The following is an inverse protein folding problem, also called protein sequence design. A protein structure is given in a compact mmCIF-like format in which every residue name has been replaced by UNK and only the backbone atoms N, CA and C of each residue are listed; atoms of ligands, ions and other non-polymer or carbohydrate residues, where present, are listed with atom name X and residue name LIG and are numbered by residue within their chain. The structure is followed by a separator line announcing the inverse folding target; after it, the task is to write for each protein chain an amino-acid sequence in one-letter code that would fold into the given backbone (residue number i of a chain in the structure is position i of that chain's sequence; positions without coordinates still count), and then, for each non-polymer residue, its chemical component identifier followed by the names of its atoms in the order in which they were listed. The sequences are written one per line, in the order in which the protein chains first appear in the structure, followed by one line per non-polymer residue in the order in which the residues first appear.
data_IF_166949292990
#
_entry.id   IF_166949292990
#
_cell.length_a   1.000
_cell.length_b   1.000
_cell.length_c   1.000
_cell.angle_alpha   90.00
_cell.angle_beta   90.00
_cell.angle_gamma   90.00
#
_symmetry.space_group_name_H-M   'P 1'
#
loop_
_entity.id
_entity.type
_entity.pdbx_description
1 polymer ?
#
# COMPACT_ATOMS: atom_id res chain seq x y z
N UNK A 1 7.55 -14.42 -6.77
CA UNK A 1 6.37 -15.08 -6.57
C UNK A 1 5.40 -13.84 -6.02
N UNK A 2 6.01 -12.81 -5.03
CA UNK A 2 5.04 -11.98 -4.23
C UNK A 2 4.82 -11.02 -5.24
N UNK A 3 5.67 -10.34 -6.44
CA UNK A 3 5.63 -9.53 -7.37
C UNK A 3 4.89 -9.20 -8.31
N UNK A 4 4.00 -11.06 -8.62
CA UNK A 4 3.35 -11.68 -9.27
C UNK A 4 1.60 -11.50 -8.85
N UNK A 5 1.87 -12.00 -7.97
CA UNK A 5 0.55 -12.11 -6.71
C UNK A 5 0.41 -11.29 -6.00
N UNK A 6 1.07 -9.88 -5.89
CA UNK A 6 0.90 -8.18 -5.61
C UNK A 6 -1.07 -8.30 -5.43
N UNK A 7 -1.06 -8.05 -6.36
CA UNK A 7 -3.13 -7.79 -6.62
C UNK A 7 -4.08 -8.32 -5.93
N UNK A 8 -3.59 -9.79 -6.08
CA UNK A 8 -4.12 -10.70 -5.01
C UNK A 8 -4.12 -10.33 -3.53
N UNK A 9 -3.13 -10.27 -2.95
CA UNK A 9 -2.53 -9.98 -1.59
C UNK A 9 -2.97 -8.25 -1.30
N UNK A 10 -3.05 -7.41 -1.92
CA UNK A 10 -3.58 -5.87 -1.79
C UNK A 10 -5.42 -6.50 -1.73
N UNK A 11 -6.05 -7.41 -2.76
CA UNK A 11 -7.16 -7.64 -2.25
C UNK A 11 -7.67 -8.18 -0.98
N UNK A 12 -6.53 -9.04 -0.48
CA UNK A 12 -7.07 -9.47 0.76
C UNK A 12 -6.76 -8.30 1.70
N UNK A 13 -5.61 -7.51 1.40
CA UNK A 13 -5.56 -6.11 2.46
C UNK A 13 -6.46 -5.37 2.44
N UNK A 14 -7.42 -5.22 1.55
CA UNK A 14 -8.38 -4.00 1.83
C UNK A 14 -9.23 -4.91 2.27
N UNK A 15 -9.63 -5.99 1.96
CA UNK A 15 -11.13 -6.88 2.21
C UNK A 15 -10.97 -7.04 3.86
N UNK A 16 -9.72 -7.43 4.43
CA UNK A 16 -9.01 -7.95 5.89
C UNK A 16 -9.24 -6.37 6.68
N UNK A 17 -8.83 -5.26 6.00
CA UNK A 17 -8.57 -4.02 6.88
C UNK A 17 -10.09 -3.48 6.85
N UNK A 18 -11.07 -3.82 5.69
CA UNK A 18 -12.46 -2.93 5.61
C UNK A 18 -13.17 -4.12 6.64
N UNK A 19 -12.92 -5.70 6.68
CA UNK A 19 -13.87 -6.30 7.75
C UNK A 19 -13.19 -5.73 9.16
N UNK A 20 -12.35 -5.68 9.56
CA UNK A 20 -11.50 -4.49 10.48
C UNK A 20 -12.49 -3.82 10.66
N UNK A 21 -13.19 -3.01 10.17
CA UNK A 21 -14.02 -1.44 10.80
C UNK A 21 -13.05 -0.48 11.14
N UNK A 22 -12.41 -0.73 12.44
CA UNK A 22 -11.08 -0.11 12.73
C UNK A 22 -9.86 -0.21 11.61
N UNK A 23 -9.62 -0.59 10.69
CA UNK A 23 -8.65 -1.09 10.23
C UNK A 23 -8.51 -0.76 8.58
N UNK A 24 -9.99 0.55 8.20
CA UNK A 24 -10.48 1.62 7.35
C UNK A 24 -9.05 2.10 6.59
N UNK A 25 -8.06 3.05 7.31
CA UNK A 25 -7.13 3.83 6.87
C UNK A 25 -6.41 3.15 6.32
N UNK A 26 -6.39 1.86 7.05
CA UNK A 26 -4.89 0.53 6.31
C UNK A 26 -5.58 0.07 5.16
N UNK A 27 -6.81 -0.14 5.17
CA UNK A 27 -7.75 -0.59 3.89
C UNK A 27 -7.94 0.77 2.43
N UNK A 28 -7.47 1.94 2.95
CA UNK A 28 -7.18 3.28 2.01
C UNK A 28 -5.64 3.11 1.66
N UNK A 29 -4.88 2.78 2.50
CA UNK A 29 -3.72 2.93 1.94
C UNK A 29 -3.08 1.73 1.53
N UNK A 30 -3.48 0.20 1.50
CA UNK A 30 -3.38 -0.50 0.63
C UNK A 30 -3.83 -0.02 -0.61
N UNK A 31 -5.14 0.91 -1.34
CA UNK A 31 -5.97 0.92 -2.60
C UNK A 31 -4.91 1.77 -2.83
N UNK A 32 -4.06 2.71 -2.33
CA UNK A 32 -3.21 3.72 -2.64
C UNK A 32 -1.79 3.28 -3.43
N UNK A 33 -1.39 2.79 -2.78
CA UNK A 33 -0.11 2.25 -3.13
C UNK A 33 0.17 1.62 -4.55
N UNK A 34 -0.90 1.20 -5.58
CA UNK A 34 -0.45 0.81 -6.66
C UNK A 34 -0.83 2.21 -7.54
N UNK A 35 -0.99 3.12 -7.07
CA UNK A 35 -1.97 4.40 -7.43
C UNK A 35 -0.23 5.20 -7.59
N UNK A 36 0.58 5.50 -6.54
CA UNK A 36 1.93 5.78 -6.29
C UNK A 36 2.55 5.40 -7.23
N UNK A 37 2.66 4.09 -7.62
CA UNK A 37 3.53 3.66 -8.69
C UNK A 37 3.32 4.04 -9.76
N UNK A 38 1.79 4.41 -10.27
CA UNK A 38 1.60 5.06 -11.44
C UNK A 38 1.49 6.24 -11.87
N UNK A 39 2.06 6.85 -10.94
CA UNK A 39 2.43 8.46 -10.79
C UNK A 39 3.94 8.45 -11.15
N UNK A 40 4.72 6.97 -10.32
CA UNK A 40 6.24 7.67 -10.36
C UNK A 40 6.37 6.87 -11.71
N UNK A 41 6.25 6.01 -13.00
CA UNK A 41 5.76 6.22 -14.42
C UNK A 41 5.65 6.93 -14.77
N UNK A 42 4.45 7.95 -14.79
CA UNK A 42 4.25 8.86 -15.16
C UNK A 42 5.01 10.14 -14.84
N UNK A 43 5.85 10.20 -13.55
CA UNK A 43 7.18 10.94 -13.13
C UNK A 43 8.20 10.39 -14.32
N UNK A 44 8.26 9.23 -14.36
CA UNK A 44 10.34 8.88 -15.48
C UNK A 44 9.63 9.34 -16.37
N UNK A 45 8.35 9.10 -17.11
CA UNK A 45 8.33 9.24 -18.85
C UNK A 45 8.42 11.02 -19.18
N UNK A 46 7.78 11.68 -18.07
CA UNK A 46 8.06 12.96 -18.37
C UNK A 46 8.97 13.31 -18.22
N UNK A 47 9.94 12.95 -17.30
CA UNK A 47 11.66 13.44 -16.82
C UNK A 47 12.31 12.63 -18.48
N UNK A 48 11.85 12.00 -19.38
CA UNK A 48 12.89 11.56 -19.98
C UNK A 48 12.57 11.97 -21.26
N UNK A 49 11.31 13.35 -21.40
CA UNK A 49 10.91 14.27 -22.33
C UNK A 49 11.66 15.73 -22.08
N UNK A 50 12.47 15.72 -21.16
CA UNK A 50 12.68 16.84 -20.73
C UNK A 50 14.40 16.84 -19.93
N UNK A 51 15.09 15.23 -19.39
CA UNK A 51 16.30 15.46 -19.58
C UNK A 51 16.99 14.37 -20.09
N UNK A 52 18.19 14.14 -20.53
CA UNK A 52 19.23 13.19 -21.15
C UNK A 52 19.58 12.39 -20.52
N UNK A 53 19.27 12.48 -19.15
CA UNK A 53 19.63 10.85 -18.56
C UNK A 53 19.26 11.04 -17.42
N UNK A 54 17.85 10.07 -17.55
CA UNK A 54 16.43 9.82 -16.13
C UNK A 54 17.00 8.54 -15.87
N UNK A 55 17.70 8.47 -14.59
CA UNK A 55 18.56 7.02 -14.03
C UNK A 55 17.21 6.54 -13.49
N UNK A 56 16.22 5.40 -13.64
CA UNK A 56 15.40 4.51 -13.73
C UNK A 56 14.88 4.13 -11.78
N UNK A 57 16.69 3.74 -11.45
CA UNK A 57 16.79 2.94 -10.25
C UNK A 57 16.89 4.03 -8.91
N UNK A 58 17.51 5.79 -9.61
CA UNK A 58 17.28 6.65 -8.47
C UNK A 58 15.89 7.32 -8.47
N UNK A 59 15.03 7.11 -9.21
CA UNK A 59 13.23 7.57 -8.98
C UNK A 59 13.05 6.31 -8.17
N UNK A 60 12.47 4.90 -8.40
CA UNK A 60 12.64 3.46 -7.66
C UNK A 60 12.98 3.62 -6.13
N UNK A 61 14.36 4.04 -6.09
CA UNK A 61 14.69 4.13 -4.87
C UNK A 61 14.43 5.30 -3.73
N UNK A 62 14.26 6.69 -4.56
CA UNK A 62 13.17 7.74 -3.49
C UNK A 62 11.93 7.79 -3.72
N UNK A 63 10.91 6.46 -4.29
CA UNK A 63 9.35 6.52 -4.10
C UNK A 63 9.54 5.53 -2.93
N UNK A 64 10.57 4.12 -3.54
CA UNK A 64 10.55 3.37 -2.20
C UNK A 64 10.72 3.70 -1.32
N UNK A 65 11.75 4.89 -0.48
CA UNK A 65 11.40 5.67 1.01
C UNK A 65 9.96 6.20 1.24
N UNK A 66 9.33 7.44 -0.12
CA UNK A 66 8.19 7.87 0.36
C UNK A 66 7.01 6.35 0.53
N UNK A 67 6.49 5.08 -0.02
CA UNK A 67 5.68 4.00 0.11
C UNK A 67 6.36 3.86 1.35
N UNK A 68 7.18 3.58 1.83
CA UNK A 68 7.22 2.94 3.66
C UNK A 68 7.25 3.93 4.45
N UNK A 69 6.94 5.27 4.13
CA UNK A 69 6.52 6.62 5.27
C UNK A 69 5.43 6.43 5.26
N UNK A 70 4.48 6.15 4.01
CA UNK A 70 3.01 5.97 3.44
C UNK A 70 2.42 5.02 4.45
N UNK A 71 3.27 3.81 4.15
CA UNK A 71 2.41 2.15 5.14
C UNK A 71 2.73 2.53 6.76
N UNK A 72 3.63 3.19 7.19
CA UNK A 72 3.75 3.71 8.59
C UNK A 72 2.25 4.31 9.14
N UNK A 73 2.58 5.74 8.27
CA UNK A 73 1.57 6.83 8.45
C UNK A 73 -0.09 5.85 8.67
N UNK A 74 -0.50 5.33 7.85
CA UNK A 74 -1.51 4.31 7.54
C UNK A 74 -1.29 3.50 8.91
N UNK A 75 -0.46 2.73 9.52
CA UNK A 75 -0.64 2.40 10.52
C UNK A 75 -0.91 2.90 11.75
N UNK A 76 0.06 4.23 11.83
CA UNK A 76 -0.13 5.17 13.00
C UNK A 76 -2.03 6.03 12.64
N UNK A 77 -2.14 6.49 11.88
CA UNK A 77 -3.54 7.01 11.77
C UNK A 77 -4.52 6.08 12.29
N UNK A 78 -4.35 4.72 11.72
CA UNK A 78 -5.56 3.51 12.15
C UNK A 78 -5.61 3.54 14.15
N UNK A 79 -4.30 3.61 14.91
CA UNK A 79 -4.37 3.52 15.89
C UNK A 79 -5.09 4.77 16.75
N UNK A 80 -4.47 5.77 15.92
CA UNK A 80 -4.57 7.00 16.81
C UNK A 80 -6.26 7.33 16.79
N UNK A 81 -7.02 7.02 15.45
CA UNK A 81 -8.22 6.82 15.25
C UNK A 81 -8.99 5.90 15.93
N UNK A 82 -8.64 5.18 17.01
CA UNK A 82 -9.39 4.35 17.74
C UNK A 82 -9.58 5.28 19.11
N UNK A 83 -9.03 6.09 19.36
CA UNK A 83 -9.79 7.09 20.55
C UNK A 83 -10.42 8.09 20.19
N UNK A 84 -10.62 8.76 19.26
CA UNK A 84 -12.10 9.79 19.20
C UNK A 84 -13.02 8.69 18.33
N UNK A 85 -12.75 7.96 17.74
CA UNK A 85 -13.96 6.34 17.08
C UNK A 85 -14.64 5.83 18.08
N UNK A 86 -13.69 5.77 19.31
CA UNK A 86 -14.59 4.67 20.32
C UNK A 86 -15.69 4.96 20.94
N UNK A 87 -16.34 5.95 20.86
CA UNK A 87 -18.07 6.04 20.84
C UNK A 87 -18.73 5.72 19.79
N UNK A 88 -18.14 6.28 18.55
CA UNK A 88 -19.07 5.48 17.26
C UNK A 88 -18.90 3.79 17.56
N UNK A 89 -17.33 3.43 17.42
CA UNK A 89 -17.43 1.82 17.32
C UNK A 89 -18.44 0.91 18.92
N UNK A 90 -18.76 1.85 19.81
CA UNK A 90 -19.27 1.27 21.11
C UNK A 90 -20.41 1.25 20.93
N UNK A 91 -21.28 1.99 19.98
CA UNK A 91 -22.87 1.84 19.30
C UNK A 91 -22.87 1.57 18.57
N UNK A 92 -21.85 0.20 17.63
CA UNK A 92 -22.01 -0.31 17.14
C UNK A 92 -22.56 -1.74 17.31
N UNK A 93 -23.79 -2.00 17.05
CA UNK A 93 -24.22 -4.02 17.83
C UNK A 93 -24.67 -4.66 16.81
N UNK A 94 -24.59 -6.09 17.00
CA UNK A 94 -25.07 -7.07 16.38
C UNK A 94 -23.70 -7.56 15.56
N UNK A 95 -23.98 -7.79 13.95
CA UNK A 95 -23.09 -8.35 13.77
C UNK A 95 -21.74 -6.89 13.26
N UNK A 96 -21.56 -6.11 13.15
CA UNK A 96 -20.71 -5.13 13.55
C UNK A 96 -20.27 -4.72 14.94
N UNK A 97 -20.82 -5.16 15.62
CA UNK A 97 -20.12 -4.98 17.06
C UNK A 97 -19.14 -6.58 17.10
N UNK A 98 -19.86 -7.72 16.91
CA UNK A 98 -18.88 -8.92 16.38
C UNK A 98 -17.57 -8.68 15.72
N UNK A 99 -17.67 -7.83 14.83
CA UNK A 99 -16.51 -7.48 14.24
C UNK A 99 -15.23 -6.54 14.71
N UNK A 100 -15.75 -5.77 15.53
CA UNK A 100 -15.31 -4.87 16.11
C UNK A 100 -14.45 -5.52 17.22
N UNK A 101 -15.22 -7.17 17.95
CA UNK A 101 -14.43 -7.46 18.81
C UNK A 101 -13.18 -7.87 18.13
N UNK A 102 -13.44 -9.23 16.68
CA UNK A 102 -12.49 -9.31 16.02
C UNK A 102 -11.70 -8.83 15.35
N UNK A 103 -11.73 -7.19 15.41
CA UNK A 103 -11.33 -6.37 15.49
C UNK A 103 -9.59 -6.05 15.07
N UNK A 104 -9.39 -6.47 16.76
CA UNK A 104 -7.67 -6.50 17.35
C UNK A 104 -7.00 -7.16 16.42
N UNK A 105 -7.39 -8.69 16.00
CA UNK A 105 -6.48 -9.77 15.76
C UNK A 105 -6.61 -9.51 13.90
N UNK A 106 -7.58 -8.98 13.11
CA UNK A 106 -7.85 -8.74 11.97
C UNK A 106 -6.76 -7.48 11.29
N UNK A 107 -6.99 -6.46 12.49
CA UNK A 107 -5.74 -5.03 12.13
C UNK A 107 -4.27 -5.44 12.25
N UNK A 108 -4.11 -6.98 13.12
CA UNK A 108 -2.78 -6.95 12.86
C UNK A 108 -2.11 -7.86 11.68
N UNK A 109 -3.33 -8.63 11.06
CA UNK A 109 -3.42 -9.56 10.01
C UNK A 109 -2.84 -8.51 8.85
N UNK A 110 -3.99 -7.91 9.03
CA UNK A 110 -4.27 -6.47 7.74
C UNK A 110 -2.81 -5.46 7.54
N UNK A 111 -2.42 -5.16 8.61
CA UNK A 111 -1.04 -4.41 8.77
C UNK A 111 -0.12 -4.97 8.09
N UNK A 112 0.45 -6.52 8.26
CA UNK A 112 0.83 -7.21 7.73
C UNK A 112 0.81 -7.62 6.68
N UNK A 113 -0.41 -7.70 5.61
CA UNK A 113 -1.06 -7.88 4.56
C UNK A 113 -0.50 -6.30 3.66
N UNK A 114 -0.68 -5.12 4.50
CA UNK A 114 -0.08 -3.87 4.20
C UNK A 114 1.23 -3.87 3.57
N UNK A 115 2.05 -3.99 4.43
CA UNK A 115 3.68 -4.50 4.20
C UNK A 115 3.66 -5.36 3.53
N UNK A 116 3.42 -6.41 2.97
CA UNK A 116 3.51 -7.33 1.89
C UNK A 116 2.81 -6.51 0.65
N UNK A 117 1.64 -5.85 0.39
CA UNK A 117 1.70 -5.25 -0.81
C UNK A 117 2.65 -4.58 -0.92
N UNK A 118 3.49 -3.26 0.09
CA UNK A 118 4.27 -2.74 -0.15
C UNK A 118 5.53 -3.10 -0.85
N UNK A 119 5.65 -4.26 -0.43
CA UNK A 119 7.14 -4.63 -0.73
C UNK A 119 6.88 -5.62 -2.32
N UNK A 120 5.61 -5.86 -2.30
CA UNK A 120 5.07 -6.99 -4.06
C UNK A 120 5.15 -5.50 -4.58
N UNK A 121 4.60 -4.65 -4.31
CA UNK A 121 4.54 -3.10 -5.48
C UNK A 121 5.66 -3.00 -6.16
N UNK A 122 6.69 -2.63 -4.99
CA UNK A 122 8.19 -2.10 -4.97
C UNK A 122 9.12 -2.93 -5.75
N UNK A 123 9.09 -4.67 -5.80
CA UNK A 123 9.29 -5.89 -6.28
C UNK A 123 8.76 -5.41 -8.00
N UNK A 124 7.47 -5.54 -7.98
CA UNK A 124 6.90 -5.34 -9.56
C UNK A 124 7.47 -4.49 -9.90
N UNK A 125 7.85 -3.14 -9.57
CA UNK A 125 8.10 -1.99 -10.30
C UNK A 125 9.78 -2.00 -10.25
N UNK A 126 10.81 -2.47 -9.66
CA UNK A 126 11.33 -2.62 -9.67
C UNK A 126 11.93 -3.93 -11.19
N UNK A 127 11.19 -4.55 -10.82
CA UNK A 127 11.17 -5.63 -12.28
C UNK A 127 10.77 -5.23 -13.64
N UNK A 128 9.57 -4.25 -13.45
CA UNK A 128 9.53 -3.66 -14.81
C UNK A 128 10.27 -2.83 -15.32
N UNK A 129 11.00 -2.19 -14.67
CA UNK A 129 12.21 -0.77 -14.59
C UNK A 129 13.36 -1.79 -15.49
N UNK A 130 13.87 -2.90 -14.71
CA UNK A 130 15.37 -3.67 -14.48
C UNK A 130 15.04 -4.72 -15.90
N UNK A 131 13.47 -4.53 -16.46
CA UNK A 131 13.10 -5.36 -17.57
C UNK A 131 13.92 -4.39 -18.91
N UNK A 132 12.89 -2.98 -18.93
CA UNK A 132 12.89 -1.89 -19.91
C UNK A 132 14.43 -1.78 -19.99
N UNK A 133 15.64 -1.44 -18.95
CA UNK A 133 16.74 -1.17 -19.24
C UNK A 133 17.57 -2.03 -20.15
N UNK A 134 16.93 -3.46 -20.34
CA UNK A 134 17.44 -4.24 -20.92
C UNK A 134 17.25 -4.62 -22.63
N UNK A 135 16.03 -3.86 -22.87
CA UNK A 135 15.93 -3.21 -24.54
C UNK A 135 16.19 -2.18 -25.08
N UNK A 136 16.62 -0.97 -24.59
CA UNK A 136 17.12 0.04 -25.30
C UNK A 136 18.56 -0.51 -25.43
N UNK A 137 19.17 -1.41 -25.42
CA UNK A 137 20.69 -1.78 -25.71
C UNK A 137 20.93 -2.25 -26.69
N UNK A 138 19.74 -2.87 -27.92
CA UNK A 138 20.14 -3.54 -28.88
C UNK A 138 19.00 -2.87 -30.36
#
# INVERSE_FOLDING_TARGET
MIAKNWKYIMIAAVVINLISIKGFPMAIGAIYLPILFKVIKMQINLSKGLVDNVNPKTFIKSNQTGVIISVICCIVISVLLMKPLNNFYSNLDGILGALITISPLTMIIGAILLILTAIGVIQAAKNFYANTTMTDNN
#
